data_IF_831516037063
#
_entry.id   IF_831516037063
#
_cell.length_a   1.000
_cell.length_b   1.000
_cell.length_c   1.000
_cell.angle_alpha   90.00
_cell.angle_beta   90.00
_cell.angle_gamma   90.00
#
_symmetry.space_group_name_H-M   'P 1'
#
loop_
_entity.id
_entity.type
_entity.pdbx_description
1 polymer ?
#
# COMPACT_ATOMS: atom_id res chain seq x y z
N UNK A 1 -13.38 -2.77 0.28
CA UNK A 1 -12.74 -1.84 1.25
C UNK A 1 -12.51 -0.37 -0.23
N UNK A 2 -13.17 0.70 -0.36
CA UNK A 2 -13.05 1.56 -1.37
C UNK A 2 -12.36 2.64 -0.53
N UNK A 3 -10.79 3.37 -0.92
CA UNK A 3 -10.49 4.09 -1.06
C UNK A 3 -10.32 5.10 -1.82
N UNK A 4 -10.36 6.42 -1.45
CA UNK A 4 -10.47 7.72 -2.44
C UNK A 4 -9.00 7.67 -3.40
N UNK A 5 -8.09 7.29 -3.15
CA UNK A 5 -6.99 6.96 -3.44
C UNK A 5 -5.74 5.52 -2.86
N UNK A 6 -5.13 5.65 -3.83
CA UNK A 6 -4.22 3.95 -3.20
C UNK A 6 -3.81 4.51 -1.91
N UNK A 7 -3.80 3.14 -1.25
CA UNK A 7 -3.28 3.19 0.23
C UNK A 7 -1.85 3.00 0.03
N UNK A 8 -0.96 3.22 1.41
CA UNK A 8 0.38 2.22 1.07
C UNK A 8 0.98 1.60 2.76
N UNK A 9 0.80 0.35 2.43
CA UNK A 9 1.42 -0.74 3.38
C UNK A 9 2.81 -0.59 3.53
N UNK A 10 2.96 0.18 4.52
CA UNK A 10 4.80 0.01 4.84
C UNK A 10 5.20 -0.80 5.73
N UNK A 11 5.89 -2.10 5.71
CA UNK A 11 6.04 -3.35 6.78
C UNK A 11 7.80 -3.37 6.88
N UNK A 12 7.52 -3.96 7.93
CA UNK A 12 9.39 -4.63 8.71
C UNK A 12 8.79 -5.89 8.19
N UNK A 13 9.96 -6.45 7.91
CA UNK A 13 10.47 -7.85 7.88
C UNK A 13 10.45 -8.74 8.75
N UNK A 14 10.60 -7.98 10.35
CA UNK A 14 10.92 -8.65 11.47
C UNK A 14 10.18 -7.93 12.53
N UNK A 15 8.57 -7.41 12.23
CA UNK A 15 7.33 -7.23 12.34
C UNK A 15 7.25 -8.60 13.43
N UNK A 16 7.57 -8.69 14.71
CA UNK A 16 6.91 -10.19 15.53
C UNK A 16 5.32 -10.20 15.10
N UNK A 17 4.66 -9.35 15.43
CA UNK A 17 3.10 -9.03 15.11
C UNK A 17 2.26 -8.94 13.62
N UNK A 18 3.19 -8.94 13.12
CA UNK A 18 2.77 -8.75 11.45
C UNK A 18 4.00 -9.59 10.59
N UNK A 19 3.72 -10.90 10.21
CA UNK A 19 4.40 -11.29 9.34
C UNK A 19 4.64 -10.76 7.89
N UNK A 20 5.49 -11.03 6.96
CA UNK A 20 5.63 -10.33 5.60
C UNK A 20 4.79 -11.05 4.87
N UNK A 21 4.35 -12.43 4.64
CA UNK A 21 3.21 -12.76 4.10
C UNK A 21 1.72 -11.93 4.40
N UNK A 22 1.61 -12.14 5.61
CA UNK A 22 0.25 -11.50 6.04
C UNK A 22 -0.05 -10.07 5.54
N UNK A 23 1.29 -9.05 6.11
CA UNK A 23 1.29 -7.71 5.42
C UNK A 23 1.29 -8.00 3.95
N UNK A 24 1.39 -9.05 2.99
CA UNK A 24 1.67 -8.58 1.32
C UNK A 24 0.25 -8.60 0.91
N UNK A 25 -0.99 -9.94 2.05
CA UNK A 25 -2.06 -10.43 1.58
C UNK A 25 -3.02 -9.02 2.35
N UNK A 26 -2.40 -8.39 3.40
CA UNK A 26 -2.94 -7.06 3.68
C UNK A 26 -3.35 -6.24 2.38
N UNK A 27 -1.86 -5.63 2.10
CA UNK A 27 -1.70 -4.93 0.92
C UNK A 27 -3.06 -5.32 -0.06
N UNK A 28 -2.49 -6.50 -0.55
CA UNK A 28 -3.19 -7.01 -2.15
C UNK A 28 -4.90 -6.71 -1.42
N UNK A 29 -5.39 -7.19 -0.29
CA UNK A 29 -6.66 -7.05 -0.17
C UNK A 29 -7.42 -5.41 0.01
N UNK A 30 -6.18 -4.51 0.29
CA UNK A 30 -7.00 -3.42 0.48
C UNK A 30 -6.69 -2.24 -1.06
N UNK A 31 -6.22 -3.14 -1.99
CA UNK A 31 -5.55 -2.48 -3.29
C UNK A 31 -4.43 -1.27 -2.89
N UNK A 32 -3.36 -1.72 -1.90
CA UNK A 32 -2.36 -0.70 -1.74
C UNK A 32 -0.93 -0.81 -2.01
N UNK A 33 -0.01 0.05 -2.49
CA UNK A 33 0.93 -0.02 -2.47
C UNK A 33 1.76 -1.01 -1.43
N UNK A 34 2.84 -1.90 -1.27
CA UNK A 34 3.47 -2.46 -0.58
C UNK A 34 4.73 -2.00 -0.47
N UNK A 35 5.61 -1.30 0.84
CA UNK A 35 6.94 -1.00 0.85
C UNK A 35 7.51 -1.41 1.95
N UNK A 36 9.02 -2.25 1.77
CA UNK A 36 9.52 -3.09 2.62
C UNK A 36 10.29 -1.90 3.28
N UNK A 37 10.49 -1.73 4.90
CA UNK A 37 11.20 -1.23 5.82
C UNK A 37 12.41 -1.41 5.81
N UNK A 38 12.55 -3.18 5.82
CA UNK A 38 13.58 -3.72 6.19
C UNK A 38 13.43 -4.21 8.00
N UNK A 39 14.84 -4.49 8.34
CA UNK A 39 14.79 -4.49 10.05
C UNK A 39 14.21 -3.94 10.88
N UNK A 40 12.93 -3.16 11.44
CA UNK A 40 12.66 -2.37 11.94
C UNK A 40 12.35 -2.67 13.26
N UNK A 41 11.55 -4.09 13.17
CA UNK A 41 10.66 -4.47 14.41
C UNK A 41 9.39 -3.85 14.18
N UNK A 42 8.49 -3.60 15.34
CA UNK A 42 7.46 -3.38 14.97
C UNK A 42 6.66 -1.96 15.02
N UNK A 43 7.79 -0.97 14.32
CA UNK A 43 7.67 0.27 14.32
C UNK A 43 6.76 1.45 15.04
N UNK A 44 7.44 0.70 16.50
CA UNK A 44 6.60 1.61 17.54
C UNK A 44 8.09 2.11 18.39
N UNK A 45 7.91 3.01 19.24
CA UNK A 45 8.85 3.51 20.42
C UNK A 45 9.31 2.48 21.34
N UNK A 46 9.19 1.13 20.88
CA UNK A 46 10.15 0.27 21.82
C UNK A 46 10.91 -0.59 20.83
N UNK A 47 10.98 -0.40 19.29
CA UNK A 47 11.72 -0.78 18.62
C UNK A 47 12.39 0.50 18.14
N UNK A 48 12.41 1.47 18.54
CA UNK A 48 13.22 2.55 18.13
C UNK A 48 12.84 3.80 17.65
N UNK A 49 11.50 3.90 17.27
CA UNK A 49 11.21 5.07 16.32
C UNK A 49 9.83 5.40 16.72
N UNK A 50 10.74 6.70 17.57
CA UNK A 50 10.21 8.34 17.98
C UNK A 50 9.84 9.04 16.79
N UNK A 51 10.42 10.03 16.88
CA UNK A 51 11.08 11.16 15.91
C UNK A 51 11.30 10.18 14.46
N UNK A 52 10.92 10.75 13.46
CA UNK A 52 11.02 9.52 12.78
C UNK A 52 10.85 10.04 10.95
N UNK A 53 12.20 10.10 10.72
CA UNK A 53 12.25 11.87 9.60
C UNK A 53 11.76 10.50 8.64
N UNK A 54 12.10 9.51 8.39
CA UNK A 54 11.65 8.31 6.90
C UNK A 54 9.98 8.34 7.08
N UNK A 55 9.18 8.42 7.76
CA UNK A 55 7.72 8.94 7.77
C UNK A 55 7.15 9.77 6.79
N UNK A 56 8.11 10.92 7.02
CA UNK A 56 8.25 12.04 6.14
C UNK A 56 7.67 11.91 4.61
N UNK A 57 8.76 11.34 4.29
CA UNK A 57 8.98 10.46 3.26
C UNK A 57 8.34 9.56 2.35
N UNK A 58 7.58 8.43 3.42
CA UNK A 58 6.72 7.85 2.86
C UNK A 58 5.30 8.51 2.88
N UNK A 59 5.25 9.40 3.70
CA UNK A 59 4.02 10.42 3.11
C UNK A 59 3.88 11.00 2.02
N UNK A 60 4.96 11.59 1.56
CA UNK A 60 5.61 12.29 0.36
C UNK A 60 5.56 11.71 -0.52
N UNK A 61 5.78 10.12 -0.63
CA UNK A 61 5.82 9.14 -1.58
C UNK A 61 4.38 9.21 -1.87
N UNK A 62 3.49 8.73 -0.72
CA UNK A 62 1.81 8.32 -0.81
C UNK A 62 1.01 9.51 -1.23
N UNK A 63 1.44 10.95 -1.43
CA UNK A 63 0.59 11.82 -1.72
C UNK A 63 1.18 12.07 -3.69
N UNK A 64 2.55 11.96 -3.46
CA UNK A 64 2.54 11.98 -4.78
C UNK A 64 1.93 10.81 -5.79
N UNK A 65 2.04 9.54 -5.26
CA UNK A 65 1.25 8.47 -5.88
C UNK A 65 -0.47 9.07 -5.96
N UNK A 66 -1.18 9.66 -5.01
CA UNK A 66 -2.48 9.89 -5.50
C UNK A 66 -2.74 11.14 -5.80
N UNK A 67 -1.67 11.97 -6.54
CA UNK A 67 -1.52 13.20 -7.65
C UNK A 67 -1.15 12.72 -9.01
N UNK A 68 -0.72 11.55 -9.11
CA UNK A 68 -0.38 10.64 -10.10
C UNK A 68 -2.15 10.67 -10.88
N UNK A 69 -2.42 11.25 -12.23
CA UNK A 69 -2.86 10.76 -13.03
C UNK A 69 -3.91 9.48 -12.86
N UNK A 70 -5.08 8.80 -12.48
CA UNK A 70 -5.36 7.75 -12.66
C UNK A 70 -5.07 7.21 -14.08
N UNK A 71 -4.19 6.36 -14.32
CA UNK A 71 -4.52 5.34 -15.17
C UNK A 71 -5.90 4.95 -16.05
N UNK A 72 -6.24 5.48 -16.34
CA UNK A 72 -7.37 5.45 -16.99
C UNK A 72 -7.53 3.59 -18.11
N UNK A 73 -6.17 3.16 -18.40
CA UNK A 73 -6.02 1.79 -18.52
C UNK A 73 -5.88 1.12 -18.19
N UNK A 74 -6.09 1.10 -16.47
CA UNK A 74 -5.86 0.07 -15.39
C UNK A 74 -7.13 -1.42 -15.66
N UNK A 75 -6.06 -1.88 -16.44
CA UNK A 75 -6.67 -3.39 -17.06
C UNK A 75 -6.57 -3.99 -15.88
N UNK A 76 -7.65 -3.75 -14.92
CA UNK A 76 -7.45 -4.65 -13.65
C UNK A 76 -7.48 -5.87 -13.79
N UNK A 77 -6.30 -7.02 -13.80
CA UNK A 77 -6.61 -8.34 -13.86
C UNK A 77 -7.72 -9.11 -13.42
N UNK A 78 -7.93 -8.58 -12.46
CA UNK A 78 -9.21 -8.93 -10.88
C UNK A 78 -10.75 -8.89 -11.47
N UNK A 79 -10.81 -8.14 -12.00
CA UNK A 79 -12.02 -7.52 -12.25
C UNK A 79 -12.80 -8.51 -13.11
N UNK A 80 -13.71 -9.61 -12.81
CA UNK A 80 -14.70 -10.50 -13.43
C UNK A 80 -14.80 -9.80 -14.81
N UNK A 81 -15.18 -10.78 -15.70
CA UNK A 81 -15.52 -10.40 -17.17
C UNK A 81 -16.27 -9.58 -17.15
N UNK A 82 -17.80 -9.89 -16.03
CA UNK A 82 -18.73 -9.43 -16.46
C UNK A 82 -18.93 -8.08 -15.61
N UNK A 83 -18.09 -7.30 -15.01
CA UNK A 83 -17.72 -5.88 -14.81
C UNK A 83 -16.98 -5.02 -15.54
N UNK A 84 -16.83 -6.10 -16.18
CA UNK A 84 -15.62 -4.81 -17.58
C UNK A 84 -16.74 -4.11 -18.18
N UNK A 85 -16.93 -2.77 -17.94
CA UNK A 85 -17.70 -1.36 -18.52
C UNK A 85 -17.53 -1.30 -19.79
N UNK A 86 -18.49 -1.93 -20.69
CA UNK A 86 -18.33 -2.14 -22.14
C UNK A 86 -18.94 -0.83 -22.75
N UNK A 87 -17.75 -0.40 -23.24
CA UNK A 87 -17.36 0.65 -24.07
C UNK A 87 -18.86 0.16 -25.70
N UNK A 88 -19.42 1.08 -25.91
CA UNK A 88 -20.48 0.69 -26.83
C UNK A 88 -20.76 2.36 -27.57
N UNK A 89 -19.94 2.45 -28.32
CA UNK A 89 -20.55 3.50 -29.37
C UNK A 89 -18.68 3.65 -30.44
#
# INVERSE_FOLDING_TARGET
>A
MRFTADPTVAASTTDPLASPSWTAELAQTWGSHLISLGDVGHLNLASGFGPWARAHELLDATIALAQLPADTSTHSPWLPEHLRAGHSK
#
